data_IF_144924804873
#
_entry.id   IF_144924804873
#
_cell.length_a   1.000
_cell.length_b   1.000
_cell.length_c   1.000
_cell.angle_alpha   90.00
_cell.angle_beta   90.00
_cell.angle_gamma   90.00
#
_symmetry.space_group_name_H-M   'P 1'
#
loop_
_entity.id
_entity.type
_entity.pdbx_description
1 polymer ?
#
# COMPACT_ATOMS: atom_id res chain seq x y z
N UNK A 1 -41.23 -48.05 -3.66
CA UNK A 1 -42.07 -48.00 -5.02
C UNK A 1 -42.44 -46.57 -4.96
N UNK A 2 -42.21 -46.39 -6.70
CA UNK A 2 -42.53 -44.94 -7.49
C UNK A 2 -40.86 -43.99 -7.73
N UNK A 3 -40.71 -44.69 -8.35
CA UNK A 3 -40.49 -44.94 -9.97
C UNK A 3 -40.98 -42.92 -10.57
N UNK A 4 -39.80 -42.66 -11.20
CA UNK A 4 -39.95 -41.65 -12.54
C UNK A 4 -39.76 -40.43 -12.29
N UNK A 5 -39.20 -39.49 -13.41
CA UNK A 5 -39.25 -39.40 -14.61
C UNK A 5 -38.42 -38.61 -14.92
N UNK A 6 -37.16 -38.48 -16.12
CA UNK A 6 -36.03 -38.40 -17.15
C UNK A 6 -37.25 -37.14 -17.81
N UNK A 7 -37.11 -36.04 -18.10
CA UNK A 7 -37.15 -35.61 -19.35
C UNK A 7 -36.31 -34.79 -19.95
N UNK A 8 -35.61 -35.53 -20.99
CA UNK A 8 -34.48 -34.78 -22.21
C UNK A 8 -35.12 -33.80 -22.95
N UNK A 9 -34.92 -32.85 -23.15
CA UNK A 9 -35.41 -32.09 -23.74
C UNK A 9 -34.48 -31.41 -25.06
N UNK A 10 -34.75 -32.23 -26.15
CA UNK A 10 -33.73 -31.74 -27.35
C UNK A 10 -34.49 -30.86 -28.35
N UNK A 11 -33.38 -29.74 -28.23
CA UNK A 11 -34.01 -28.76 -29.52
C UNK A 11 -33.09 -28.96 -30.60
N UNK A 12 -34.22 -29.12 -31.89
CA UNK A 12 -33.14 -29.26 -33.07
C UNK A 12 -33.14 -27.83 -33.93
N UNK A 13 -32.58 -27.50 -34.69
CA UNK A 13 -31.94 -26.39 -35.49
C UNK A 13 -32.38 -27.30 -36.75
N UNK A 14 -33.17 -26.19 -37.31
CA UNK A 14 -33.52 -26.42 -39.02
C UNK A 14 -33.01 -25.52 -39.69
N UNK A 15 -32.09 -25.97 -40.69
CA UNK A 15 -31.57 -25.39 -41.72
C UNK A 15 -32.02 -24.68 -42.96
N UNK A 16 -32.33 -23.49 -43.48
CA UNK A 16 -33.04 -22.86 -44.39
C UNK A 16 -31.69 -22.59 -45.55
N UNK A 17 -31.32 -23.39 -46.46
CA UNK A 17 -30.91 -21.98 -47.83
C UNK A 17 -31.72 -21.88 -48.29
N UNK A 18 -31.22 -20.99 -48.88
CA UNK A 18 -31.60 -19.48 -50.08
C UNK A 18 -30.44 -19.49 -50.86
N UNK A 19 -30.47 -19.58 -52.05
CA UNK A 19 -29.37 -19.72 -53.30
C UNK A 19 -30.16 -18.61 -54.01
N UNK A 20 -29.84 -17.59 -54.20
CA UNK A 20 -30.16 -16.58 -55.33
C UNK A 20 -29.09 -16.20 -56.19
N UNK A 21 -29.06 -16.28 -57.14
CA UNK A 21 -27.53 -15.93 -58.12
C UNK A 21 -28.53 -13.92 -58.60
N UNK A 22 -27.36 -13.23 -58.96
CA UNK A 22 -27.32 -12.14 -59.35
C UNK A 22 -26.52 -11.50 -59.49
N UNK A 23 -26.32 -11.68 -60.93
CA UNK A 23 -24.53 -10.99 -61.50
C UNK A 23 -25.01 -9.53 -61.68
N UNK A 24 -23.81 -8.68 -60.58
CA UNK A 24 -23.47 -7.30 -61.23
C UNK A 24 -22.09 -6.55 -61.14
N UNK A 25 -21.40 -6.81 -62.12
CA UNK A 25 -20.53 -5.93 -62.06
C UNK A 25 -20.54 -4.57 -61.76
N UNK A 26 -19.62 -4.09 -60.45
CA UNK A 26 -19.74 -2.71 -60.61
C UNK A 26 -17.40 -2.51 -59.41
N UNK A 27 -16.83 -2.03 -60.16
CA UNK A 27 -16.17 -0.91 -60.08
C UNK A 27 -15.42 -0.90 -58.38
N UNK A 28 -14.52 -1.34 -58.40
CA UNK A 28 -13.24 -1.45 -56.93
C UNK A 28 -12.79 0.32 -56.64
N UNK A 29 -13.43 0.78 -55.91
CA UNK A 29 -13.11 2.23 -55.06
C UNK A 29 -11.87 1.34 -53.69
N UNK A 30 -11.05 1.53 -54.01
CA UNK A 30 -9.91 1.15 -53.24
C UNK A 30 -9.76 2.28 -52.05
N UNK A 31 -10.69 2.21 -51.35
CA UNK A 31 -10.59 2.81 -49.36
C UNK A 31 -8.89 2.66 -49.11
N UNK A 32 -8.24 3.43 -48.79
CA UNK A 32 -7.06 3.61 -47.86
C UNK A 32 -6.63 2.93 -46.66
N UNK A 33 -6.56 1.55 -46.38
CA UNK A 33 -6.32 1.69 -44.94
C UNK A 33 -5.82 2.59 -43.90
N UNK A 34 -6.12 2.47 -43.02
CA UNK A 34 -5.56 3.46 -41.98
C UNK A 34 -4.09 2.56 -41.23
N UNK A 35 -2.92 3.35 -41.98
CA UNK A 35 -1.40 3.30 -41.09
C UNK A 35 -1.64 2.84 -39.33
N UNK A 36 -1.54 2.05 -38.92
CA UNK A 36 -1.54 1.83 -37.79
C UNK A 36 -0.10 2.48 -37.51
N UNK A 37 0.42 3.50 -37.23
CA UNK A 37 1.72 4.42 -36.19
C UNK A 37 1.37 3.67 -34.97
N UNK A 38 1.93 2.80 -34.95
CA UNK A 38 2.47 2.60 -33.35
C UNK A 38 3.66 3.60 -32.58
N UNK A 39 2.90 4.53 -32.40
CA UNK A 39 3.76 4.97 -31.08
C UNK A 39 4.35 4.48 -30.66
N UNK A 40 5.68 3.75 -30.72
CA UNK A 40 6.16 3.52 -29.31
C UNK A 40 6.67 4.16 -28.32
N UNK A 41 5.71 4.46 -27.22
CA UNK A 41 6.22 5.55 -25.90
C UNK A 41 7.10 4.27 -25.59
N UNK A 42 8.40 4.54 -25.75
CA UNK A 42 9.52 3.96 -24.78
C UNK A 42 9.47 4.19 -23.41
N UNK A 43 8.96 3.62 -22.65
CA UNK A 43 9.03 4.36 -21.08
C UNK A 43 10.09 4.73 -20.88
N UNK A 44 10.87 5.48 -20.42
CA UNK A 44 11.51 6.06 -20.49
C UNK A 44 12.00 5.40 -18.91
N UNK A 45 13.07 4.27 -18.49
CA UNK A 45 13.59 3.85 -17.61
C UNK A 45 14.05 4.80 -16.65
N UNK A 46 13.63 5.44 -15.71
CA UNK A 46 14.04 6.35 -14.91
C UNK A 46 15.14 5.70 -13.78
N UNK A 47 16.01 5.84 -14.38
CA UNK A 47 17.35 5.18 -13.10
C UNK A 47 17.25 5.97 -12.02
N UNK A 48 16.93 5.35 -10.65
CA UNK A 48 16.57 6.04 -9.26
C UNK A 48 18.02 6.74 -9.26
N UNK A 49 18.08 8.19 -9.17
CA UNK A 49 19.27 8.59 -8.44
C UNK A 49 19.88 8.26 -7.10
N UNK A 50 21.20 7.69 -6.86
CA UNK A 50 21.42 7.52 -5.60
C UNK A 50 22.56 8.06 -5.37
N UNK A 51 22.79 9.12 -5.95
CA UNK A 51 23.94 10.29 -5.51
C UNK A 51 24.09 10.72 -4.16
N UNK A 52 22.62 10.84 -3.38
CA UNK A 52 22.17 11.34 -2.12
C UNK A 52 21.70 10.46 -1.42
N UNK A 53 22.06 8.94 -1.55
CA UNK A 53 21.50 8.07 -0.59
C UNK A 53 22.85 7.87 0.37
N UNK A 54 22.14 7.54 1.32
CA UNK A 54 23.10 7.32 3.01
C UNK A 54 22.97 5.76 3.14
N UNK A 55 21.91 5.54 3.32
CA UNK A 55 22.21 3.83 3.42
C UNK A 55 21.53 2.93 2.36
N UNK A 56 21.78 2.12 1.78
CA UNK A 56 20.97 0.97 0.63
C UNK A 56 21.01 -0.07 1.09
N UNK A 57 19.94 -1.04 1.16
CA UNK A 57 19.98 -2.45 1.00
C UNK A 57 19.41 -3.04 0.14
N UNK A 58 20.07 -4.29 -0.41
CA UNK A 58 19.65 -4.67 -1.97
C UNK A 58 18.83 -5.86 -1.88
N UNK A 59 17.89 -6.40 -2.46
CA UNK A 59 17.31 -7.48 -2.82
C UNK A 59 16.92 -8.03 -4.27
N UNK A 60 17.66 -8.68 -4.70
CA UNK A 60 17.72 -8.97 -6.22
C UNK A 60 17.89 -7.91 -7.49
N UNK A 61 17.32 -7.48 -8.08
CA UNK A 61 17.24 -6.12 -8.88
C UNK A 61 16.63 -4.69 -7.53
N UNK A 62 16.16 -4.73 -7.00
CA UNK A 62 15.47 -4.18 -5.87
C UNK A 62 16.55 -2.95 -4.79
N UNK A 63 16.73 -2.07 -4.82
CA UNK A 63 17.70 -1.05 -3.95
C UNK A 63 16.92 -0.43 -3.27
N UNK A 64 16.86 -0.69 -1.61
CA UNK A 64 16.16 -0.22 -1.16
C UNK A 64 16.87 0.92 -0.58
N UNK A 65 16.70 2.16 -0.31
CA UNK A 65 17.58 2.80 0.46
C UNK A 65 16.85 4.19 0.67
N UNK A 66 17.65 4.97 1.77
CA UNK A 66 17.02 6.31 2.66
C UNK A 66 18.33 7.39 2.05
N UNK A 67 17.61 8.79 2.28
CA UNK A 67 18.48 9.73 1.69
C UNK A 67 18.08 11.19 2.75
N UNK A 68 18.32 12.35 3.10
CA UNK A 68 17.77 13.59 3.11
C UNK A 68 16.68 13.50 2.27
N UNK A 69 15.73 14.34 3.15
CA UNK A 69 13.99 14.61 2.79
C UNK A 69 14.30 15.18 1.77
N UNK A 70 14.24 14.90 0.30
CA UNK A 70 14.01 15.99 -1.18
C UNK A 70 13.33 17.14 -0.90
N UNK A 71 13.81 18.31 -1.93
CA UNK A 71 12.85 19.29 -1.95
C UNK A 71 11.66 19.56 -2.15
N UNK A 72 11.21 18.26 -3.45
CA UNK A 72 10.10 18.19 -4.10
C UNK A 72 9.02 17.43 -2.78
N UNK A 73 10.04 16.55 -1.78
CA UNK A 73 9.46 15.76 -0.61
C UNK A 73 8.64 16.87 0.52
N UNK A 74 9.81 17.71 0.62
CA UNK A 74 9.91 19.07 1.66
C UNK A 74 8.47 20.04 0.95
N UNK A 75 8.48 20.28 0.17
CA UNK A 75 7.28 21.11 -0.68
C UNK A 75 5.96 20.11 -0.55
N UNK A 76 5.81 18.88 -0.33
CA UNK A 76 4.46 17.81 0.23
C UNK A 76 4.36 18.25 1.44
N UNK A 77 5.37 18.24 1.86
CA UNK A 77 4.82 18.10 3.10
C UNK A 77 4.49 19.58 4.49
N UNK A 78 5.44 20.54 3.90
CA UNK A 78 5.29 21.89 4.39
C UNK A 78 3.60 22.15 4.98
N UNK A 79 3.25 22.55 5.88
CA UNK A 79 1.76 22.93 6.02
C UNK A 79 0.99 22.21 6.19
N UNK A 80 1.62 20.74 6.10
CA UNK A 80 0.36 19.63 6.03
C UNK A 80 0.89 18.48 7.40
N UNK A 81 2.22 17.45 7.18
CA UNK A 81 2.66 16.48 7.85
C UNK A 81 3.48 17.36 8.56
N UNK A 82 4.51 18.48 8.24
CA UNK A 82 5.12 18.86 8.75
C UNK A 82 5.13 20.86 8.59
N UNK A 83 4.05 21.02 10.33
CA UNK A 83 4.13 22.48 10.84
C UNK A 83 4.89 22.87 10.63
N UNK A 84 4.83 24.25 10.27
CA UNK A 84 5.84 25.68 11.10
C UNK A 84 6.59 25.18 12.53
N UNK A 85 5.80 25.02 13.17
CA UNK A 85 6.20 24.80 14.80
C UNK A 85 6.55 23.53 14.78
N UNK A 86 6.68 22.62 14.72
CA UNK A 86 7.12 20.84 14.66
C UNK A 86 8.42 20.71 15.41
N UNK A 87 8.55 20.23 16.20
CA UNK A 87 9.21 19.66 17.74
C UNK A 87 10.33 19.11 16.66
N UNK A 88 10.56 18.90 15.33
CA UNK A 88 11.46 18.06 15.05
C UNK A 88 11.48 18.82 13.53
N UNK A 89 13.16 18.42 13.14
CA UNK A 89 13.65 19.08 11.77
C UNK A 89 13.67 18.18 10.87
N UNK A 90 13.80 18.91 9.59
CA UNK A 90 13.85 17.68 8.10
C UNK A 90 15.47 17.20 8.55
N UNK A 91 16.36 17.73 9.19
CA UNK A 91 17.42 16.88 9.22
C UNK A 91 17.49 15.66 10.20
N UNK A 92 16.56 15.71 10.93
CA UNK A 92 16.28 14.11 11.66
C UNK A 92 15.19 13.25 10.83
N UNK A 93 15.09 14.17 9.71
CA UNK A 93 14.25 13.00 9.04
C UNK A 93 14.95 12.42 8.03
N UNK A 94 14.47 11.13 7.75
CA UNK A 94 14.76 10.51 6.26
C UNK A 94 13.81 10.07 5.19
N UNK A 95 14.10 10.45 4.03
CA UNK A 95 12.81 9.93 2.60
C UNK A 95 13.20 8.42 2.54
N UNK A 96 12.80 7.17 2.23
CA UNK A 96 12.94 5.96 2.28
C UNK A 96 12.32 5.82 0.85
N UNK A 97 12.81 4.87 0.29
CA UNK A 97 12.11 4.01 -1.60
C UNK A 97 12.40 2.84 -1.43
N UNK A 98 10.86 2.10 -0.82
CA UNK A 98 10.98 0.92 -0.63
C UNK A 98 10.50 -0.15 -1.57
N UNK A 99 10.38 -0.56 -1.70
CA UNK A 99 9.47 -2.07 -2.27
C UNK A 99 8.42 -3.11 -1.33
N UNK A 100 7.07 -3.14 -2.16
CA UNK A 100 6.34 -4.29 -1.34
C UNK A 100 5.65 -4.94 -2.29
N UNK A 101 4.95 -6.08 -2.37
CA UNK A 101 3.83 -6.80 -2.76
C UNK A 101 2.71 -6.26 -2.69
N UNK A 102 2.04 -5.63 -3.20
CA UNK A 102 0.66 -5.90 -3.25
C UNK A 102 -0.35 -6.67 -2.90
N UNK A 103 -1.81 -6.27 -2.19
CA UNK A 103 -2.15 -7.25 -2.23
C UNK A 103 -2.77 -8.23 -3.60
N UNK A 104 -2.70 -7.45 -4.82
CA UNK A 104 -2.74 -8.73 -5.95
C UNK A 104 -1.78 -9.38 -6.14
N UNK A 105 -0.69 -9.45 -4.90
CA UNK A 105 0.81 -9.70 -5.52
C UNK A 105 1.77 -9.00 -6.47
N UNK A 106 1.43 -8.14 -6.91
CA UNK A 106 2.33 -7.11 -7.96
C UNK A 106 3.27 -6.21 -6.68
N UNK A 107 4.44 -6.56 -7.46
CA UNK A 107 5.49 -4.96 -6.95
C UNK A 107 5.11 -4.01 -7.48
N UNK A 108 5.04 -3.43 -6.06
CA UNK A 108 5.06 -1.71 -6.04
C UNK A 108 6.22 -1.11 -5.32
N UNK A 109 6.99 -0.17 -6.07
CA UNK A 109 7.39 1.09 -5.38
C UNK A 109 6.77 2.09 -4.22
N UNK A 110 6.67 1.56 -2.79
CA UNK A 110 6.75 2.80 -1.99
C UNK A 110 7.55 3.97 -1.41
N UNK A 111 6.99 4.98 -0.80
CA UNK A 111 7.49 6.33 0.27
C UNK A 111 7.11 5.82 1.41
N UNK A 112 7.80 6.41 2.66
CA UNK A 112 8.26 6.42 3.94
C UNK A 112 8.99 7.97 4.04
N UNK A 113 8.85 8.24 4.73
CA UNK A 113 9.41 9.46 6.30
C UNK A 113 9.75 8.74 7.71
N UNK A 114 11.11 9.13 7.91
CA UNK A 114 10.88 8.42 9.22
C UNK A 114 12.13 8.84 9.85
N UNK A 115 12.08 8.62 11.59
CA UNK A 115 13.18 9.30 11.76
C UNK A 115 14.58 8.53 11.31
N UNK A 116 16.02 9.51 11.20
CA UNK A 116 17.12 9.03 10.91
C UNK A 116 17.63 8.09 11.60
N UNK A 117 17.31 8.05 13.08
CA UNK A 117 17.79 6.74 14.13
C UNK A 117 16.83 5.38 13.81
N UNK A 118 15.73 5.28 12.82
CA UNK A 118 15.45 4.09 12.34
C UNK A 118 15.47 3.63 10.89
N UNK A 119 16.27 4.90 10.10
CA UNK A 119 15.81 4.77 9.19
C UNK A 119 16.62 3.22 8.13
N UNK A 120 17.82 2.84 8.59
CA UNK A 120 18.32 1.47 8.10
C UNK A 120 17.48 0.24 8.82
N UNK A 121 17.03 0.14 9.71
CA UNK A 121 16.25 -0.85 10.37
C UNK A 121 15.08 -0.87 9.48
N UNK A 122 14.14 0.33 9.40
CA UNK A 122 12.99 0.45 8.38
C UNK A 122 13.61 -0.20 7.20
N UNK A 123 14.47 -0.12 6.26
CA UNK A 123 15.38 -0.84 5.19
C UNK A 123 15.50 -1.74 5.42
N UNK A 124 15.95 -2.74 6.36
CA UNK A 124 16.07 -4.21 6.59
C UNK A 124 14.97 -4.91 6.35
N UNK A 125 13.51 -4.18 7.39
CA UNK A 125 12.45 -4.72 7.91
C UNK A 125 11.65 -4.80 6.33
N UNK A 126 11.84 -4.13 5.37
CA UNK A 126 10.47 -3.29 4.51
C UNK A 126 11.12 -4.44 3.39
N UNK A 127 12.83 -5.33 3.21
CA UNK A 127 13.33 -5.42 2.20
C UNK A 127 12.92 -7.43 3.13
N UNK A 128 13.12 -7.72 3.94
CA UNK A 128 12.68 -8.58 4.41
C UNK A 128 11.31 -9.30 4.51
N UNK A 129 10.46 -7.90 4.89
CA UNK A 129 8.80 -8.29 4.15
C UNK A 129 8.70 -8.81 2.32
N UNK A 130 9.13 -7.72 1.81
CA UNK A 130 9.54 -7.90 0.27
C UNK A 130 10.40 -9.55 -0.02
N UNK A 131 11.16 -10.06 0.50
CA UNK A 131 11.83 -11.39 0.24
C UNK A 131 10.57 -12.32 0.20
N UNK A 132 10.14 -12.77 1.42
CA UNK A 132 9.15 -13.07 2.10
C UNK A 132 7.48 -12.92 1.24
N UNK A 133 7.69 -12.04 0.12
CA UNK A 133 6.50 -11.78 -0.52
C UNK A 133 5.11 -11.11 0.29
N UNK A 134 5.47 -10.83 1.47
CA UNK A 134 4.05 -9.63 2.75
C UNK A 134 3.86 -8.98 2.42
N UNK A 135 2.33 -9.43 2.08
CA UNK A 135 1.53 -8.16 1.42
C UNK A 135 1.21 -6.80 2.14
N UNK A 136 1.58 -5.53 1.48
CA UNK A 136 1.24 -4.39 2.19
C UNK A 136 0.33 -3.61 1.27
N UNK A 137 -0.84 -3.09 1.31
CA UNK A 137 -2.00 -2.32 0.26
C UNK A 137 -1.36 -1.30 -0.49
N UNK A 138 -0.17 -0.47 0.50
CA UNK A 138 0.01 0.33 -0.02
C UNK A 138 1.15 1.46 1.11
N UNK A 139 1.77 1.72 0.30
CA UNK A 139 3.11 2.66 1.15
C UNK A 139 3.06 4.16 0.68
N UNK A 140 2.93 4.94 0.95
CA UNK A 140 2.66 6.14 0.45
C UNK A 140 2.78 7.37 1.78
N UNK A 141 3.09 8.84 1.13
CA UNK A 141 3.32 10.34 2.23
C UNK A 141 1.48 10.23 2.62
N UNK A 142 1.59 10.30 4.09
CA UNK A 142 0.14 11.08 4.49
C UNK A 142 -0.26 12.01 3.98
N UNK A 143 1.06 12.85 3.32
CA UNK A 143 0.47 14.07 2.50
C UNK A 143 -0.58 14.25 1.21
N UNK A 144 -0.54 12.90 0.68
CA UNK A 144 -0.77 12.84 -0.68
C UNK A 144 -2.45 12.00 0.18
N UNK A 145 -3.22 12.64 1.30
CA UNK A 145 -4.26 12.58 1.76
C UNK A 145 -4.25 13.79 3.00
N UNK A 146 -3.69 14.91 2.64
CA UNK A 146 -3.74 16.00 3.18
C UNK A 146 -3.38 16.04 4.56
N UNK A 147 -2.47 15.02 5.30
CA UNK A 147 -1.64 14.62 6.44
C UNK A 147 -2.81 14.19 7.33
N UNK A 148 -4.01 13.57 6.69
CA UNK A 148 -5.36 13.04 7.46
C UNK A 148 -4.82 11.85 7.41
N UNK A 149 -5.08 11.51 9.07
CA UNK A 149 -4.39 10.00 9.65
C UNK A 149 -5.66 9.39 9.25
N UNK A 150 -6.75 9.51 8.90
CA UNK A 150 -8.49 8.60 8.87
C UNK A 150 -8.49 8.72 7.49
N UNK A 151 -8.03 9.60 6.48
CA UNK A 151 -8.07 9.41 5.04
C UNK A 151 -7.03 8.89 4.50
N UNK A 152 -5.77 8.82 5.28
CA UNK A 152 -4.65 7.75 4.53
C UNK A 152 -5.18 6.20 5.06
N UNK A 153 -5.87 5.95 6.73
CA UNK A 153 -5.77 4.52 7.06
C UNK A 153 -7.09 4.07 6.27
N UNK A 154 -8.27 4.96 5.76
CA UNK A 154 -9.32 4.62 4.75
C UNK A 154 -9.16 3.78 3.49
N UNK A 155 -7.99 4.36 3.02
CA UNK A 155 -7.29 4.48 2.04
C UNK A 155 -6.17 2.58 2.18
N UNK A 156 -5.93 2.51 3.32
CA UNK A 156 -5.32 1.08 3.85
C UNK A 156 -4.34 1.68 3.42
N UNK A 157 -3.04 3.20 3.61
CA UNK A 157 -2.28 3.33 3.40
C UNK A 157 -1.27 3.00 4.44
N UNK A 158 -0.07 2.16 4.76
CA UNK A 158 0.68 1.94 5.29
C UNK A 158 1.88 3.21 5.51
N UNK A 159 2.06 3.73 6.63
CA UNK A 159 2.73 4.64 6.47
C UNK A 159 3.36 5.43 8.13
N UNK A 160 4.69 6.37 7.97
CA UNK A 160 4.95 6.11 9.63
C UNK A 160 5.13 8.16 10.13
N UNK A 161 5.66 8.60 9.27
CA UNK A 161 6.04 10.58 9.72
C UNK A 161 4.53 11.27 9.32
N UNK A 162 3.74 11.65 10.64
CA UNK A 162 2.92 12.40 10.34
C UNK A 162 3.03 13.14 11.80
N UNK A 163 3.13 14.37 11.75
CA UNK A 163 3.16 15.67 13.06
C UNK A 163 2.03 15.74 13.86
N UNK A 164 0.99 14.90 14.84
CA UNK A 164 0.01 15.15 15.17
C UNK A 164 -0.01 14.49 16.64
N UNK A 165 -0.98 14.80 17.12
CA UNK A 165 -1.04 14.33 18.77
C UNK A 165 -1.98 13.12 18.79
N UNK A 166 -1.84 12.31 19.18
CA UNK A 166 -2.92 10.93 20.41
C UNK A 166 -3.98 11.52 20.14
N UNK A 167 -4.70 11.06 19.53
CA UNK A 167 -6.37 11.47 19.41
C UNK A 167 -7.06 11.40 20.74
N UNK A 168 -7.80 12.62 20.89
CA UNK A 168 -8.14 13.19 22.34
C UNK A 168 -6.94 13.09 23.11
N UNK A 169 -5.91 13.48 22.99
CA UNK A 169 -4.94 13.65 24.21
C UNK A 169 -3.85 15.28 23.52
N UNK A 170 -3.41 15.56 24.29
CA UNK A 170 -2.31 17.01 24.28
C UNK A 170 -0.94 16.39 23.74
N UNK A 171 -0.69 15.24 23.86
CA UNK A 171 0.74 14.39 23.50
C UNK A 171 0.57 14.25 21.86
N UNK A 172 2.11 14.76 21.98
CA UNK A 172 2.57 13.99 20.19
C UNK A 172 2.42 12.39 20.20
N UNK A 173 1.78 11.82 19.32
CA UNK A 173 2.48 10.77 18.73
C UNK A 173 3.61 10.55 18.36
N UNK A 174 4.52 8.92 18.44
CA UNK A 174 5.33 9.34 17.87
C UNK A 174 5.49 8.63 16.71
N UNK A 175 4.31 8.93 15.21
CA UNK A 175 4.79 9.10 14.17
C UNK A 175 5.01 10.58 14.02
N UNK A 176 4.42 11.89 15.03
CA UNK A 176 5.12 12.96 14.98
C UNK A 176 6.86 13.28 15.14
N UNK A 177 7.43 12.03 15.39
CA UNK A 177 8.62 11.64 15.27
C UNK A 177 9.59 11.11 14.73
N UNK A 178 8.26 10.51 13.90
CA UNK A 178 9.26 9.39 12.59
C UNK A 178 9.54 8.24 13.45
N UNK A 179 8.91 7.88 14.36
CA UNK A 179 9.04 6.50 15.37
C UNK A 179 8.53 5.79 15.62
N UNK A 180 7.26 5.90 14.49
CA UNK A 180 5.74 5.13 14.75
C UNK A 180 5.65 4.20 12.91
N UNK A 181 5.44 3.09 12.54
CA UNK A 181 5.00 2.72 11.24
C UNK A 181 3.78 2.27 12.10
N UNK A 182 2.72 2.24 10.93
CA UNK A 182 1.36 1.67 10.67
C UNK A 182 1.68 0.78 9.92
N UNK A 183 0.74 -0.55 9.83
CA UNK A 183 0.95 -1.58 8.22
C UNK A 183 -0.79 -1.61 7.89
N UNK A 184 -1.13 -1.79 7.05
CA UNK A 184 -2.36 -2.48 6.56
C UNK A 184 -3.61 -1.84 7.59
N UNK A 185 -4.00 -0.81 8.05
CA UNK A 185 -4.59 -0.26 8.68
C UNK A 185 -5.88 -0.61 8.73
N UNK A 186 -6.21 -1.12 7.54
CA UNK A 186 -8.43 -1.49 7.49
C UNK A 186 -8.14 -2.52 8.46
N UNK A 187 -6.99 -3.18 7.86
CA UNK A 187 -6.86 -5.03 8.59
C UNK A 187 -7.01 -5.33 9.99
N UNK A 188 -6.53 -3.98 10.12
CA UNK A 188 -5.35 -3.84 11.64
C UNK A 188 -5.94 -2.46 12.42
N UNK A 189 -7.33 -2.70 12.64
CA UNK A 189 -7.41 -1.03 13.16
C UNK A 189 -7.25 -0.92 14.57
N UNK A 190 -7.03 0.72 14.92
CA UNK A 190 -7.09 1.08 16.30
C UNK A 190 -8.38 1.03 17.07
N UNK A 191 -8.49 0.41 18.39
CA UNK A 191 -9.63 0.13 18.76
C UNK A 191 -9.75 0.54 20.49
N UNK A 192 -9.83 1.39 20.49
CA UNK A 192 -10.56 1.93 22.04
C UNK A 192 -11.75 2.09 22.50
N UNK A 193 -12.33 1.04 23.42
CA UNK A 193 -14.02 1.13 23.49
C UNK A 193 -14.71 0.98 22.60
N UNK A 194 -15.22 1.45 22.04
CA UNK A 194 -16.40 1.26 20.87
C UNK A 194 -16.07 2.64 20.02
N UNK A 195 -14.53 2.85 19.66
CA UNK A 195 -14.05 3.99 18.90
C UNK A 195 -13.27 2.87 18.15
N UNK A 196 -13.31 2.78 16.84
CA UNK A 196 -12.59 1.84 15.59
C UNK A 196 -11.94 3.05 15.01
N UNK A 197 -10.42 2.97 14.54
CA UNK A 197 -10.14 3.55 12.94
C UNK A 197 -9.01 2.93 12.56
N UNK A 198 -9.45 2.75 11.43
CA UNK A 198 -10.05 3.93 10.68
C UNK A 198 -11.74 3.36 11.02
N UNK A 199 -12.63 4.32 10.81
CA UNK A 199 -14.09 4.40 11.24
C UNK A 199 -14.87 3.22 9.94
N UNK A 200 -14.30 2.35 9.16
CA UNK A 200 -14.48 1.91 7.60
C UNK A 200 -14.10 0.64 8.27
N UNK A 201 -12.96 0.27 9.26
CA UNK A 201 -12.49 -1.34 9.70
C UNK A 201 -13.58 -2.05 10.60
N UNK A 202 -14.65 -1.74 10.79
CA UNK A 202 -15.54 -2.21 11.40
C UNK A 202 -15.54 -3.77 11.43
N UNK A 203 -15.81 -4.09 10.48
CA UNK A 203 -15.58 -6.05 9.84
C UNK A 203 -14.25 -6.77 10.25
N UNK A 204 -13.08 -5.76 10.80
CA UNK A 204 -11.74 -6.29 11.32
C UNK A 204 -11.48 -6.01 12.47
N UNK A 205 -12.50 -5.76 13.49
CA UNK A 205 -12.37 -5.27 15.17
C UNK A 205 -12.54 -6.72 15.75
N UNK A 206 -13.02 -7.93 15.42
CA UNK A 206 -13.60 -8.99 15.88
C UNK A 206 -12.32 -10.35 15.57
N UNK A 207 -11.08 -9.60 16.60
CA UNK A 207 -9.76 -10.85 16.15
C UNK A 207 -9.98 -11.85 16.62
N UNK A 208 -11.49 -12.17 16.82
CA UNK A 208 -11.72 -13.87 17.25
C UNK A 208 -11.33 -14.83 15.65
N UNK A 209 -11.81 -14.01 14.74
CA UNK A 209 -12.03 -14.78 12.98
C UNK A 209 -11.05 -14.26 12.44
N UNK A 210 -10.71 -15.85 11.68
CA UNK A 210 -9.78 -15.59 10.79
C UNK A 210 -9.78 -14.60 9.76
N UNK A 211 -9.08 -13.69 8.80
CA UNK A 211 -9.07 -12.81 7.52
C UNK A 211 -7.84 -12.57 7.17
N UNK A 212 -7.84 -12.59 5.90
CA UNK A 212 -6.18 -11.97 4.98
C UNK A 212 -5.97 -11.01 5.76
N UNK A 213 -4.70 -10.95 5.81
CA UNK A 213 -3.70 -9.65 6.55
C UNK A 213 -3.96 -9.31 7.66
N UNK A 214 -4.15 -9.64 8.55
CA UNK A 214 -4.19 -9.62 9.81
C UNK A 214 -3.41 -9.90 10.33
N UNK A 215 -2.50 -9.07 11.29
CA UNK A 215 -1.35 -9.13 12.17
C UNK A 215 -2.08 -8.90 13.10
N UNK A 216 -1.54 -10.32 13.69
CA UNK A 216 -1.37 -10.89 14.90
C UNK A 216 -0.13 -11.28 15.69
N UNK A 217 0.28 -12.30 17.25
CA UNK A 217 1.41 -12.35 17.59
C UNK A 217 2.21 -13.48 16.53
N UNK A 218 1.28 -14.15 15.37
CA UNK A 218 2.19 -15.13 15.26
C UNK A 218 2.46 -14.78 13.07
N UNK A 219 1.91 -13.55 13.30
CA UNK A 219 2.13 -12.45 11.54
C UNK A 219 3.52 -12.13 11.67
N UNK A 220 4.06 -12.77 10.26
CA UNK A 220 5.46 -12.43 9.99
C UNK A 220 5.44 -11.10 10.05
N UNK A 221 5.29 -9.75 9.70
CA UNK A 221 5.28 -8.53 9.95
C UNK A 221 5.96 -8.53 11.31
N UNK A 222 4.56 -8.80 12.52
CA UNK A 222 4.96 -8.31 13.83
C UNK A 222 6.17 -8.93 14.29
N UNK A 223 6.62 -9.72 13.89
CA UNK A 223 7.88 -10.84 13.83
C UNK A 223 8.91 -10.36 13.75
N UNK A 224 9.28 -9.77 12.31
CA UNK A 224 10.27 -8.97 12.13
C UNK A 224 10.51 -7.79 12.53
N UNK A 225 9.03 -6.89 12.58
CA UNK A 225 9.34 -5.44 13.52
C UNK A 225 9.88 -5.94 14.77
N UNK A 226 9.56 -6.91 15.88
CA UNK A 226 9.70 -7.34 17.05
C UNK A 226 11.22 -7.23 16.77
N UNK A 227 11.78 -8.04 15.60
CA UNK A 227 13.37 -8.50 16.20
C UNK A 227 14.24 -7.12 15.49
N UNK A 228 13.66 -6.11 15.67
CA UNK A 228 14.30 -5.02 15.48
C UNK A 228 14.12 -3.83 16.43
N UNK A 229 13.61 -4.42 17.31
CA UNK A 229 12.67 -3.98 19.04
C UNK A 229 11.81 -3.17 18.21
N UNK A 230 11.05 -2.81 18.06
CA UNK A 230 9.77 -2.06 17.46
C UNK A 230 8.64 -3.04 18.47
N UNK A 231 7.63 -2.20 19.58
CA UNK A 231 7.12 -2.72 20.07
C UNK A 231 5.39 -2.71 19.37
N UNK A 232 4.70 -3.73 19.72
CA UNK A 232 3.35 -3.16 18.79
C UNK A 232 2.30 -3.11 19.42
N UNK A 233 1.75 -2.17 18.92
CA UNK A 233 0.21 -1.83 19.46
C UNK A 233 -0.88 -2.53 19.77
N UNK A 234 -0.66 -3.82 19.47
CA UNK A 234 -1.82 -4.97 19.81
C UNK A 234 -1.78 -5.59 20.79
N UNK A 235 -0.44 -5.60 21.69
CA UNK A 235 -0.12 -5.47 23.26
C UNK A 235 -0.59 -4.48 24.04
N UNK A 236 -1.14 -3.16 23.69
CA UNK A 236 -1.26 -2.12 24.91
C UNK A 236 -2.35 -2.71 25.35
N UNK A 237 -3.11 -1.91 26.72
CA UNK A 237 -4.19 -2.56 27.60
C UNK A 237 -5.23 -1.69 27.40
N UNK A 238 -5.06 -0.32 27.43
CA UNK A 238 -6.67 0.27 27.19
C UNK A 238 -6.71 0.62 25.89
N UNK A 239 -5.82 0.58 24.79
CA UNK A 239 -5.88 0.46 23.15
C UNK A 239 -5.51 -1.04 22.81
N UNK A 240 -6.35 -1.16 21.98
CA UNK A 240 -5.44 -2.27 20.63
C UNK A 240 -5.44 -1.61 19.76
N UNK A 241 -3.78 -1.37 18.93
CA UNK A 241 -3.37 -0.54 17.66
C UNK A 241 -2.97 -1.97 17.00
N UNK A 242 -3.71 -2.52 16.19
CA UNK A 242 -3.25 -3.64 15.61
C UNK A 242 -2.04 -3.36 14.61
N UNK A 243 -2.50 -1.96 13.94
CA UNK A 243 -1.61 -1.86 13.11
C UNK A 243 0.03 -1.47 13.25
N UNK A 244 -0.46 -0.99 14.31
CA UNK A 244 1.19 0.05 14.99
C UNK A 244 2.51 -0.63 15.29
N UNK A 245 3.34 0.09 14.93
CA UNK A 245 4.83 -0.16 16.07
C UNK A 245 5.16 1.05 15.72
N UNK A 246 5.94 1.01 17.12
CA UNK A 246 6.65 1.92 17.89
C UNK A 246 8.11 1.76 18.32
N UNK A 247 9.39 2.53 17.95
CA UNK A 247 10.32 2.36 18.80
C UNK A 247 10.57 3.86 19.98
N UNK A 248 10.75 4.00 20.45
CA UNK A 248 10.80 5.03 21.72
C UNK A 248 12.11 5.68 21.69
N UNK A 249 12.19 6.93 21.64
CA UNK A 249 13.80 8.13 21.65
C UNK A 249 14.42 7.34 22.42
#
# INVERSE_FOLDING_TARGET
MKKGIHITLMLLVLGIMVSCDGNHQNQTEKTPSPKKDAISVAEEVVTPDFSHAEDTVCYKDHVFFSQPIPEAVKARMQGKSMPEKARISYDELRYLTLFYYDFEGKTQQGELVCNKAIAHDLLCIFRTLFAEAYPINSIRLVDDFDASDEASMQANNSSCFNYRTIAGSWRLSQHAFGMAVDINPLQNPCVRGTRIRPSTAIDYVDRSKDFPHKIDEKDFCKKTFDSFGFRWGGHWRSVKDYQHFERRR
#
